data_IF_527672651843
#
_entry.id   IF_527672651843
#
_cell.length_a   1.000
_cell.length_b   1.000
_cell.length_c   1.000
_cell.angle_alpha   90.00
_cell.angle_beta   90.00
_cell.angle_gamma   90.00
#
_symmetry.space_group_name_H-M   'P 1'
#
loop_
_entity.id
_entity.type
_entity.pdbx_description
1 polymer ?
#
# COMPACT_ATOMS: atom_id res chain seq x y z
N UNK A 1 6.69 -16.78 -18.91
CA UNK A 1 4.99 -16.69 -18.17
C UNK A 1 3.97 -16.66 -18.96
N UNK A 2 2.76 -17.55 -19.59
CA UNK A 2 2.00 -18.82 -20.40
C UNK A 2 0.96 -17.66 -20.50
N UNK A 3 0.73 -16.67 -19.70
CA UNK A 3 -0.35 -16.15 -20.27
C UNK A 3 -1.84 -16.38 -20.30
N UNK A 4 -1.88 -17.66 -19.91
CA UNK A 4 -2.87 -18.06 -20.23
C UNK A 4 -4.09 -18.29 -18.89
N UNK A 5 -5.16 -18.24 -19.04
CA UNK A 5 -6.55 -18.10 -18.10
C UNK A 5 -6.24 -19.25 -17.18
N UNK A 6 -6.40 -19.63 -16.24
CA UNK A 6 -6.48 -20.75 -14.96
C UNK A 6 -7.73 -20.46 -14.35
N UNK A 7 -7.93 -21.79 -13.68
CA UNK A 7 -9.02 -21.75 -12.44
C UNK A 7 -8.74 -22.06 -11.50
N UNK A 8 -8.45 -21.21 -10.46
CA UNK A 8 -7.99 -21.67 -9.00
C UNK A 8 -8.71 -21.29 -7.70
N UNK A 9 -8.70 -22.20 -6.66
CA UNK A 9 -9.52 -21.41 -5.76
C UNK A 9 -9.35 -20.76 -4.64
N UNK A 10 -8.23 -19.80 -5.12
CA UNK A 10 -7.25 -18.64 -4.85
C UNK A 10 -7.55 -17.30 -5.86
N UNK A 11 -8.61 -16.71 -4.56
CA UNK A 11 -8.86 -15.22 -5.58
C UNK A 11 -7.58 -14.32 -6.07
N UNK A 12 -6.80 -14.32 -5.63
CA UNK A 12 -5.31 -13.64 -6.42
C UNK A 12 -4.51 -15.16 -7.16
N UNK A 13 -5.02 -16.13 -7.51
CA UNK A 13 -3.85 -16.38 -8.05
C UNK A 13 -3.01 -16.39 -9.54
N UNK A 14 -1.97 -15.78 -9.15
CA UNK A 14 -0.65 -14.97 -10.10
C UNK A 14 -0.42 -15.68 -11.45
N UNK A 15 -0.16 -17.35 -11.14
CA UNK A 15 0.32 -18.43 -11.81
C UNK A 15 -0.41 -19.24 -12.30
N UNK A 16 -0.80 -20.05 -13.26
CA UNK A 16 -0.67 -21.08 -13.14
C UNK A 16 0.02 -22.15 -12.40
N UNK A 17 -0.83 -23.90 -12.04
CA UNK A 17 0.28 -25.07 -11.73
C UNK A 17 1.59 -24.89 -12.99
N UNK A 18 1.79 -24.78 -13.99
CA UNK A 18 3.00 -25.10 -14.26
C UNK A 18 3.84 -24.28 -14.23
N UNK A 19 3.56 -22.72 -14.57
CA UNK A 19 4.40 -21.38 -14.90
C UNK A 19 4.52 -20.99 -12.86
N UNK A 20 4.13 -22.04 -11.98
CA UNK A 20 4.37 -21.91 -10.47
C UNK A 20 5.85 -22.75 -10.22
N UNK A 21 5.51 -24.12 -10.79
CA UNK A 21 6.82 -24.93 -10.82
C UNK A 21 7.58 -24.27 -11.40
N UNK A 22 7.79 -23.47 -12.79
CA UNK A 22 8.96 -22.98 -13.20
C UNK A 22 9.41 -22.06 -12.39
N UNK A 23 8.67 -21.21 -12.03
CA UNK A 23 9.43 -20.27 -10.84
C UNK A 23 10.00 -20.44 -9.43
N UNK A 24 9.03 -21.92 -8.92
CA UNK A 24 9.89 -22.45 -7.91
C UNK A 24 11.47 -22.99 -8.36
N UNK A 25 11.41 -23.85 -9.89
CA UNK A 25 12.59 -24.22 -10.45
C UNK A 25 13.98 -22.91 -10.39
N UNK A 26 13.31 -21.29 -10.62
CA UNK A 26 14.01 -20.42 -11.04
C UNK A 26 14.57 -20.17 -10.09
N UNK A 27 13.78 -19.91 -9.17
CA UNK A 27 13.95 -19.85 -7.58
C UNK A 27 15.23 -20.41 -6.56
N UNK A 28 15.09 -21.88 -6.85
CA UNK A 28 16.53 -22.68 -6.47
C UNK A 28 17.37 -22.31 -7.05
N UNK A 29 17.31 -22.36 -8.56
CA UNK A 29 18.49 -21.91 -9.29
C UNK A 29 19.53 -20.35 -8.82
N UNK A 30 18.69 -19.71 -8.60
CA UNK A 30 19.39 -18.35 -8.24
C UNK A 30 19.67 -18.74 -6.75
N UNK A 31 18.78 -19.43 -5.96
CA UNK A 31 20.14 -19.55 -4.44
C UNK A 31 21.31 -20.42 -4.85
N UNK A 32 20.98 -20.88 -5.44
CA UNK A 32 22.28 -21.88 -5.49
C UNK A 32 23.50 -21.33 -6.31
N UNK A 33 23.43 -20.41 -7.31
CA UNK A 33 24.25 -19.09 -8.13
C UNK A 33 24.43 -18.25 -6.74
N UNK A 34 24.21 -17.69 -5.92
CA UNK A 34 24.01 -16.69 -5.12
C UNK A 34 25.66 -17.85 -4.36
N UNK A 35 24.85 -18.93 -3.10
CA UNK A 35 25.63 -19.55 -2.78
C UNK A 35 27.21 -20.38 -3.51
N UNK A 36 26.71 -20.29 -4.67
CA UNK A 36 28.43 -21.00 -5.79
C UNK A 36 29.13 -19.20 -5.41
N UNK A 37 28.68 -18.21 -5.91
CA UNK A 37 29.55 -16.93 -5.81
C UNK A 37 29.70 -16.54 -4.18
N UNK A 38 29.50 -17.13 -3.52
CA UNK A 38 29.77 -16.46 -1.81
C UNK A 38 29.14 -15.41 -1.28
N UNK A 39 28.09 -14.96 -2.31
CA UNK A 39 27.41 -13.46 -1.87
C UNK A 39 26.69 -14.42 -0.51
N UNK A 40 26.98 -13.66 0.58
CA UNK A 40 26.40 -13.49 1.59
C UNK A 40 24.88 -13.10 1.58
N UNK A 41 24.01 -13.49 2.06
CA UNK A 41 22.80 -13.23 2.33
C UNK A 41 22.44 -13.17 3.39
N UNK A 42 22.01 -11.56 3.83
CA UNK A 42 21.54 -11.02 5.28
C UNK A 42 21.01 -12.22 6.40
N UNK A 43 21.46 -12.59 6.75
CA UNK A 43 21.18 -13.63 7.96
C UNK A 43 20.51 -12.51 9.74
N UNK A 44 19.76 -13.45 10.19
CA UNK A 44 18.87 -12.94 11.19
C UNK A 44 20.05 -12.40 12.47
N UNK A 45 20.43 -12.13 13.00
CA UNK A 45 21.18 -11.90 13.97
C UNK A 45 22.84 -11.02 13.57
N UNK A 46 22.71 -11.44 12.38
CA UNK A 46 23.87 -10.73 12.30
C UNK A 46 23.94 -8.91 11.86
N UNK A 47 24.82 -8.63 11.17
CA UNK A 47 24.99 -7.04 11.56
C UNK A 47 24.71 -6.47 10.21
N UNK A 48 24.18 -5.14 9.80
CA UNK A 48 23.58 -4.63 8.63
C UNK A 48 23.98 -3.28 8.77
N UNK A 49 23.86 -2.58 7.85
CA UNK A 49 24.19 -1.02 7.85
C UNK A 49 22.82 -0.17 7.54
N UNK A 50 22.71 1.10 8.55
CA UNK A 50 21.24 1.43 8.22
C UNK A 50 21.35 2.65 7.42
N UNK A 51 20.66 2.35 6.30
CA UNK A 51 20.40 3.49 5.25
C UNK A 51 20.16 4.88 5.18
N UNK A 52 19.79 5.06 6.72
CA UNK A 52 19.17 6.37 6.85
C UNK A 52 20.25 7.32 7.69
N UNK A 53 20.95 6.47 8.81
CA UNK A 53 21.86 6.90 9.76
C UNK A 53 23.21 6.34 9.73
N UNK A 54 23.68 5.34 8.77
CA UNK A 54 24.73 5.02 8.65
C UNK A 54 25.36 4.18 9.51
N UNK A 55 25.30 3.96 10.75
CA UNK A 55 25.09 3.45 11.46
C UNK A 55 25.05 1.61 11.60
N UNK A 56 25.87 0.56 11.96
CA UNK A 56 25.43 -0.97 12.25
C UNK A 56 24.13 -1.09 12.99
N UNK A 57 23.91 -2.17 12.51
CA UNK A 57 22.82 -2.54 13.48
C UNK A 57 22.24 -3.97 13.23
N UNK A 58 22.08 -4.81 14.34
CA UNK A 58 21.38 -6.09 14.71
C UNK A 58 19.70 -6.36 13.91
N UNK A 59 20.89 -7.32 13.14
CA UNK A 59 19.05 -7.89 11.58
C UNK A 59 18.34 -8.72 13.15
N UNK A 60 17.34 -7.87 13.50
CA UNK A 60 15.62 -9.00 14.46
C UNK A 60 15.12 -9.41 13.22
N UNK A 61 15.13 -9.10 11.93
CA UNK A 61 14.28 -10.19 11.34
C UNK A 61 14.35 -9.46 9.69
N UNK A 62 13.78 -10.71 8.97
CA UNK A 62 14.10 -10.64 7.10
C UNK A 62 13.65 -8.87 6.66
N UNK A 63 12.32 -8.48 7.15
CA UNK A 63 12.18 -7.82 6.64
C UNK A 63 12.65 -6.27 6.89
N UNK A 64 13.39 -5.95 8.41
CA UNK A 64 14.08 -4.69 9.05
C UNK A 64 15.15 -3.79 7.92
N UNK A 65 14.61 -2.82 7.39
CA UNK A 65 15.32 -2.22 6.52
C UNK A 65 16.56 -0.77 6.90
N UNK A 66 16.14 -0.45 8.51
CA UNK A 66 16.63 0.76 9.25
C UNK A 66 16.76 0.12 11.10
N UNK A 67 17.72 0.83 11.08
CA UNK A 67 17.95 0.35 12.89
C UNK A 67 16.46 0.67 13.63
N UNK A 68 16.41 0.24 14.63
CA UNK A 68 15.17 0.59 15.75
C UNK A 68 15.27 2.14 16.20
N UNK A 69 16.28 3.03 15.77
CA UNK A 69 16.22 4.99 16.29
C UNK A 69 15.03 5.24 14.86
N UNK A 70 16.02 4.72 13.84
CA UNK A 70 15.25 4.94 12.83
C UNK A 70 14.07 4.75 12.21
N UNK A 71 13.65 3.69 12.68
CA UNK A 71 12.22 2.88 12.11
C UNK A 71 11.05 3.87 12.69
N UNK A 72 10.98 5.03 13.42
CA UNK A 72 9.93 5.91 13.42
C UNK A 72 9.70 6.92 12.51
N UNK A 73 11.04 6.88 11.75
CA UNK A 73 11.19 8.11 10.83
C UNK A 73 11.52 7.41 9.38
N UNK A 74 11.71 6.05 9.78
CA UNK A 74 11.92 5.52 7.72
C UNK A 74 10.27 5.47 7.09
N UNK A 75 10.36 5.47 6.36
CA UNK A 75 8.80 6.20 5.58
C UNK A 75 8.79 4.60 3.96
N UNK A 76 8.58 3.51 3.57
CA UNK A 76 8.30 2.92 2.80
C UNK A 76 8.42 3.22 1.45
N UNK A 77 8.92 4.13 0.62
CA UNK A 77 8.50 4.96 -0.43
C UNK A 77 8.02 4.14 -1.71
N UNK A 78 8.22 2.62 -1.60
CA UNK A 78 7.66 1.86 -2.57
C UNK A 78 6.13 1.94 -1.88
N UNK A 79 5.84 1.96 -0.48
CA UNK A 79 4.09 1.53 -0.69
C UNK A 79 3.71 3.09 -0.65
N UNK A 80 4.34 4.42 -0.60
CA UNK A 80 3.83 5.45 -0.91
C UNK A 80 3.68 5.99 -2.42
N UNK A 81 4.14 5.71 -3.02
CA UNK A 81 4.16 5.75 -4.96
C UNK A 81 2.79 4.51 -5.47
N UNK A 82 2.98 3.32 -4.43
CA UNK A 82 2.01 2.57 -5.06
C UNK A 82 0.65 3.26 -4.50
N UNK A 83 0.51 3.45 -3.65
CA UNK A 83 -0.78 4.42 -2.60
C UNK A 83 -1.15 5.49 -3.46
N UNK A 84 0.02 6.67 -4.14
CA UNK A 84 -0.17 7.07 -4.56
C UNK A 84 -0.96 7.21 -6.09
N UNK A 85 0.02 5.92 -6.22
CA UNK A 85 -1.00 5.70 -7.94
C UNK A 85 -2.44 4.88 -7.70
N UNK A 86 -2.51 4.44 -6.95
CA UNK A 86 -3.86 3.88 -6.52
C UNK A 86 -5.22 4.91 -6.14
N UNK A 87 -4.34 5.73 -5.73
CA UNK A 87 -5.44 6.85 -5.28
C UNK A 87 -5.82 8.05 -6.11
N UNK A 88 -4.82 8.22 -7.36
CA UNK A 88 -4.57 9.42 -8.42
C UNK A 88 -5.66 8.33 -9.58
N UNK A 89 -5.91 7.12 -9.39
CA UNK A 89 -6.67 6.60 -10.59
C UNK A 89 -8.23 6.17 -10.24
N UNK A 90 -8.31 6.14 -8.50
CA UNK A 90 -9.93 5.79 -7.87
C UNK A 90 -10.78 6.87 -7.49
N UNK A 91 -9.80 8.31 -7.09
CA UNK A 91 -10.56 9.32 -6.36
C UNK A 91 -9.74 10.78 -7.28
N UNK A 92 -10.65 11.40 -7.36
CA UNK A 92 -10.44 12.82 -7.16
C UNK A 92 -10.05 13.79 -5.62
N UNK A 93 -9.35 14.57 -5.89
CA UNK A 93 -9.28 14.89 -4.27
C UNK A 93 -10.01 16.74 -4.50
N UNK A 94 -11.14 16.67 -3.79
CA UNK A 94 -11.49 17.79 -3.90
C UNK A 94 -10.93 18.45 -2.08
N UNK A 95 -10.41 20.11 -2.43
CA UNK A 95 -10.65 20.49 -0.94
C UNK A 95 -11.24 21.24 -0.91
N UNK A 96 -11.89 21.07 0.26
CA UNK A 96 -13.06 21.99 0.77
C UNK A 96 -13.03 22.50 1.91
N UNK A 97 -12.53 24.13 2.04
CA UNK A 97 -13.08 25.17 2.69
C UNK A 97 -14.37 25.16 3.69
N UNK A 98 -14.34 25.11 4.99
CA UNK A 98 -15.49 25.49 5.58
C UNK A 98 -15.18 26.19 7.08
N UNK A 99 -16.18 27.07 7.67
CA UNK A 99 -15.88 28.02 8.17
C UNK A 99 -15.81 27.61 9.77
N UNK A 100 -14.53 28.39 10.73
CA UNK A 100 -14.22 27.73 11.36
C UNK A 100 -15.70 27.22 12.66
N UNK A 101 -15.69 26.02 13.32
CA UNK A 101 -16.76 25.52 14.04
C UNK A 101 -17.84 24.40 13.02
N UNK A 102 -18.15 24.99 11.76
CA UNK A 102 -18.72 23.79 10.97
C UNK A 102 -18.35 22.61 10.56
N UNK A 103 -16.96 22.28 10.84
CA UNK A 103 -16.25 21.22 10.77
C UNK A 103 -16.97 19.98 11.74
N UNK A 104 -16.88 20.80 12.65
CA UNK A 104 -17.55 19.38 14.13
C UNK A 104 -18.77 19.46 13.86
N UNK A 105 -19.67 20.38 13.34
CA UNK A 105 -21.29 20.08 13.53
C UNK A 105 -21.51 19.20 12.29
N UNK A 106 -20.42 19.29 11.03
CA UNK A 106 -20.64 18.65 9.95
C UNK A 106 -20.28 16.93 10.64
N UNK A 107 -18.78 16.78 11.12
CA UNK A 107 -19.15 15.69 11.69
C UNK A 107 -20.01 14.97 12.83
N UNK A 108 -20.58 15.10 13.71
CA UNK A 108 -21.96 15.12 14.25
C UNK A 108 -22.76 14.51 13.41
N UNK A 109 -23.17 15.97 12.86
CA UNK A 109 -25.05 15.23 11.90
C UNK A 109 -24.15 14.17 11.51
N UNK A 110 -23.29 13.73 10.50
CA UNK A 110 -22.77 12.67 9.90
C UNK A 110 -22.57 11.26 10.77
N UNK A 111 -21.89 11.43 12.08
CA UNK A 111 -22.46 10.66 13.02
C UNK A 111 -23.75 10.30 13.26
N UNK A 112 -24.84 10.85 13.27
CA UNK A 112 -25.77 10.86 13.75
C UNK A 112 -26.77 10.09 12.94
N UNK A 113 -26.27 9.76 11.42
CA UNK A 113 -27.22 9.79 10.28
C UNK A 113 -26.07 8.34 9.91
N UNK A 114 -25.39 7.67 10.91
CA UNK A 114 -24.62 6.45 10.54
C UNK A 114 -23.48 6.68 9.13
N UNK A 115 -23.37 7.71 8.76
CA UNK A 115 -22.49 7.97 7.69
C UNK A 115 -21.23 8.77 7.77
N UNK A 116 -19.94 7.68 7.10
CA UNK A 116 -18.94 8.86 6.87
C UNK A 116 -18.50 10.45 6.47
N UNK A 117 -17.99 11.25 6.86
CA UNK A 117 -18.25 13.02 6.61
C UNK A 117 -18.12 12.70 4.33
N UNK A 118 -17.09 11.95 3.96
CA UNK A 118 -16.99 11.82 3.12
C UNK A 118 -18.55 11.28 2.24
N UNK A 119 -19.02 10.33 2.67
CA UNK A 119 -20.12 9.90 2.29
C UNK A 119 -21.28 11.26 2.08
N UNK A 120 -21.40 12.03 3.25
CA UNK A 120 -22.49 12.71 3.72
C UNK A 120 -22.23 13.98 2.50
N UNK A 121 -20.67 14.19 2.00
CA UNK A 121 -20.36 15.38 1.32
C UNK A 121 -20.69 14.91 -0.33
N UNK A 122 -20.60 13.22 -0.54
CA UNK A 122 -20.74 12.59 -1.56
C UNK A 122 -22.44 12.72 -1.90
N UNK A 123 -23.40 13.06 -1.06
CA UNK A 123 -24.38 12.78 -1.17
C UNK A 123 -24.86 14.15 -1.02
N UNK A 124 -24.77 14.87 -0.12
CA UNK A 124 -24.63 16.72 -0.97
C UNK A 124 -24.24 16.72 -1.62
N UNK A 125 -23.71 16.52 -2.76
CA UNK A 125 -22.74 17.40 -4.18
C UNK A 125 -23.82 16.28 -5.09
N UNK A 126 -24.81 14.94 -4.94
CA UNK A 126 -25.43 14.60 -6.02
C UNK A 126 -26.81 15.16 -5.49
N UNK A 127 -27.32 15.47 -4.52
CA UNK A 127 -28.44 16.26 -4.20
C UNK A 127 -28.96 17.94 -4.43
N UNK A 128 -27.80 18.75 -4.57
CA UNK A 128 -27.33 19.92 -4.98
C UNK A 128 -27.45 19.75 -6.45
N UNK A 129 -26.77 19.25 -6.93
CA UNK A 129 -26.71 18.31 -8.83
C UNK A 129 -28.40 18.37 -9.00
N UNK A 130 -28.91 17.32 -8.61
CA UNK A 130 -30.00 16.97 -8.60
C UNK A 130 -31.33 18.55 -8.91
N UNK A 131 -31.09 19.14 -7.82
CA UNK A 131 -32.06 20.74 -7.82
C UNK A 131 -31.83 21.45 -8.75
N UNK A 132 -30.39 21.75 -8.79
CA UNK A 132 -30.22 23.21 -10.28
C UNK A 132 -30.44 22.71 -11.03
N UNK A 133 -30.34 20.81 -11.52
CA UNK A 133 -30.82 20.36 -12.96
C UNK A 133 -32.50 20.24 -13.29
N UNK A 134 -33.13 20.57 -12.14
CA UNK A 134 -34.42 20.76 -12.32
C UNK A 134 -34.95 21.89 -12.50
N UNK A 135 -34.16 23.01 -12.21
CA UNK A 135 -34.45 24.52 -12.22
C UNK A 135 -34.39 24.98 -13.69
N UNK A 136 -33.45 24.33 -14.12
CA UNK A 136 -33.45 24.70 -16.11
C UNK A 136 -34.47 24.00 -16.50
#
# INVERSE_FOLDING_TARGET
MCGKTFESEANRATYCPECRIERQKARARAYVEKKKNNIETRTIGGTDVCPECGKPYIVRSGSQVVCEDCRKKHTNKRKQKTNAKYSAKAYDMLTVYVKKGQKDDIKEFAKRHNMSVNEFINLGIILAKEKLSKEE
#
